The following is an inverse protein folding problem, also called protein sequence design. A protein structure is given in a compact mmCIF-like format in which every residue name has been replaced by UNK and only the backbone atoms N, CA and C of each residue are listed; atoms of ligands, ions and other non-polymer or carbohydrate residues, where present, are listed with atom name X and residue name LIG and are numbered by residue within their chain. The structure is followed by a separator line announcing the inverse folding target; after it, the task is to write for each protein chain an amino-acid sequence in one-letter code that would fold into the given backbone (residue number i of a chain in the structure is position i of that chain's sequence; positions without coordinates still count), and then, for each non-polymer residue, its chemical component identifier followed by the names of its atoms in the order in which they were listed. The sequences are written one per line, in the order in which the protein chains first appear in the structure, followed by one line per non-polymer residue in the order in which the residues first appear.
data_IF_304234577234
#
_entry.id   IF_304234577234
#
_cell.length_a   1.000
_cell.length_b   1.000
_cell.length_c   1.000
_cell.angle_alpha   90.00
_cell.angle_beta   90.00
_cell.angle_gamma   90.00
#
_symmetry.space_group_name_H-M   'P 1'
#
loop_
_entity.id
_entity.type
_entity.pdbx_description
1 polymer ?
#
# COMPACT_ATOMS: atom_id res chain seq x y z
N UNK A 1 9.07 -11.23 -34.62
CA UNK A 1 10.40 -10.26 -34.72
C UNK A 1 11.52 -10.27 -33.75
N UNK A 2 12.30 -10.76 -33.59
CA UNK A 2 13.54 -10.42 -32.43
C UNK A 2 13.90 -8.93 -32.69
N UNK A 3 13.41 -8.40 -31.41
CA UNK A 3 14.45 -6.71 -32.21
C UNK A 3 16.18 -6.93 -32.05
N UNK A 4 16.55 -5.67 -32.94
CA UNK A 4 17.73 -5.89 -33.70
C UNK A 4 18.78 -5.93 -31.60
N UNK A 5 19.89 -6.18 -32.01
CA UNK A 5 20.97 -6.40 -30.46
C UNK A 5 21.08 -5.61 -30.14
N UNK A 6 21.08 -3.76 -30.58
CA UNK A 6 21.27 -2.64 -30.51
C UNK A 6 19.88 -2.17 -29.75
N UNK A 7 18.64 -2.69 -29.82
CA UNK A 7 17.69 -2.29 -29.25
C UNK A 7 17.37 -3.54 -27.97
N UNK A 8 17.99 -4.48 -27.45
CA UNK A 8 17.43 -4.88 -26.69
C UNK A 8 18.45 -4.14 -25.26
N UNK A 9 19.34 -4.08 -25.17
CA UNK A 9 19.82 -3.19 -24.46
C UNK A 9 19.04 -1.97 -23.92
N UNK A 10 18.72 -1.13 -24.49
CA UNK A 10 17.99 -0.26 -24.51
C UNK A 10 16.50 -0.86 -24.05
N UNK A 11 16.03 -1.75 -24.51
CA UNK A 11 14.51 -2.02 -23.71
C UNK A 11 15.11 -2.63 -22.12
N UNK A 12 15.89 -3.39 -22.02
CA UNK A 12 16.63 -3.48 -20.78
C UNK A 12 16.61 -2.96 -19.75
N UNK A 13 17.44 -1.65 -20.49
CA UNK A 13 17.73 -0.24 -19.43
C UNK A 13 16.41 0.49 -19.17
N UNK A 14 15.32 0.62 -20.32
CA UNK A 14 13.89 0.94 -20.23
C UNK A 14 13.21 0.47 -18.95
N UNK A 15 13.08 -1.16 -18.54
CA UNK A 15 12.84 -1.90 -18.40
C UNK A 15 13.46 -1.84 -16.46
N UNK A 16 13.95 -1.96 -15.90
CA UNK A 16 14.93 -1.69 -15.10
C UNK A 16 14.70 -0.36 -14.72
N UNK A 17 14.68 0.68 -15.37
CA UNK A 17 14.23 2.09 -14.87
C UNK A 17 13.06 2.49 -14.85
N UNK A 18 11.83 1.72 -15.36
CA UNK A 18 10.61 1.46 -15.00
C UNK A 18 10.24 1.34 -13.87
N UNK A 19 10.75 -0.10 -13.16
CA UNK A 19 10.75 -1.30 -12.18
C UNK A 19 11.28 -0.51 -10.75
N UNK A 20 12.55 0.51 -11.13
CA UNK A 20 13.16 1.29 -10.18
C UNK A 20 12.11 2.26 -9.78
N UNK A 21 11.57 2.95 -10.69
CA UNK A 21 10.62 4.20 -10.31
C UNK A 21 9.65 4.08 -9.94
N UNK A 22 8.66 2.94 -10.47
CA UNK A 22 7.15 2.09 -9.97
C UNK A 22 7.43 1.71 -8.25
N UNK A 23 8.71 1.30 -8.00
CA UNK A 23 9.21 0.73 -6.21
C UNK A 23 8.87 2.31 -5.89
N UNK A 24 9.59 2.66 -6.24
CA UNK A 24 10.02 4.57 -5.76
C UNK A 24 8.72 5.20 -5.40
N UNK A 25 8.21 5.17 -5.98
CA UNK A 25 6.72 5.76 -6.21
C UNK A 25 6.25 4.96 -5.40
N UNK A 26 5.83 3.77 -5.31
CA UNK A 26 5.24 2.87 -4.56
C UNK A 26 5.63 2.75 -2.77
N UNK A 27 6.86 2.90 -2.54
CA UNK A 27 7.24 3.11 -1.15
C UNK A 27 6.91 4.58 -0.61
N UNK A 28 6.91 5.85 -1.53
CA UNK A 28 6.47 6.22 -0.81
C UNK A 28 4.85 7.13 -0.69
N UNK A 29 4.08 6.29 -1.70
CA UNK A 29 2.84 6.51 -1.71
C UNK A 29 2.61 5.63 -0.21
N UNK A 30 2.47 4.35 -0.06
CA UNK A 30 2.55 3.91 1.35
C UNK A 30 3.16 4.90 3.10
N UNK A 31 4.32 4.91 2.68
CA UNK A 31 4.48 6.28 3.35
C UNK A 31 3.66 7.32 3.62
N UNK A 32 3.43 7.84 2.65
CA UNK A 32 2.38 9.23 2.57
C UNK A 32 1.12 8.42 3.41
N UNK A 33 0.53 7.28 2.87
CA UNK A 33 -0.90 7.34 3.82
C UNK A 33 -0.45 6.59 5.07
N UNK A 34 0.68 6.15 5.21
CA UNK A 34 0.69 5.70 6.92
C UNK A 34 1.24 6.84 7.90
N UNK A 35 1.88 7.85 7.39
CA UNK A 35 1.92 9.05 7.73
C UNK A 35 0.91 10.17 8.06
N UNK A 36 0.13 10.16 6.81
CA UNK A 36 -1.19 10.96 7.24
C UNK A 36 -2.17 10.43 7.79
N UNK A 37 -2.55 8.61 7.97
CA UNK A 37 -3.86 8.17 8.73
C UNK A 37 -3.29 7.67 9.70
N UNK A 38 -2.14 7.45 10.15
CA UNK A 38 -2.27 7.31 11.36
C UNK A 38 -2.01 8.36 12.63
N UNK A 39 -1.92 9.90 12.32
CA UNK A 39 -2.09 11.05 12.72
C UNK A 39 -3.58 10.94 12.55
N UNK A 40 -4.35 10.63 12.04
CA UNK A 40 -6.14 10.80 11.64
C UNK A 40 -6.53 9.80 13.24
N UNK A 41 -6.24 8.48 13.12
CA UNK A 41 -6.13 7.00 13.22
C UNK A 41 -5.96 7.62 15.24
N UNK A 42 -4.83 8.70 15.50
CA UNK A 42 -4.67 8.85 16.81
C UNK A 42 -5.85 9.79 17.72
N UNK A 43 -5.71 11.07 16.08
CA UNK A 43 -7.10 11.83 17.56
C UNK A 43 -8.06 11.17 17.27
N UNK A 44 -8.89 10.26 16.26
CA UNK A 44 -9.74 9.27 16.50
C UNK A 44 -10.05 8.45 18.12
N UNK A 45 -8.60 7.76 18.09
CA UNK A 45 -8.63 7.06 19.23
C UNK A 45 -8.65 8.14 20.54
N UNK A 46 -8.11 8.83 20.31
CA UNK A 46 -7.87 9.99 21.75
C UNK A 46 -9.56 10.57 21.73
N UNK A 47 -10.32 10.44 20.81
CA UNK A 47 -11.19 11.05 20.81
C UNK A 47 -12.48 9.85 21.59
N UNK A 48 -12.55 8.86 20.93
CA UNK A 48 -13.17 8.08 21.45
C UNK A 48 -12.46 7.45 23.14
N UNK A 49 -11.56 7.63 23.36
CA UNK A 49 -11.05 7.79 25.02
C UNK A 49 -12.03 8.23 25.77
N UNK A 50 -12.25 9.68 25.51
CA UNK A 50 -12.99 11.23 25.90
C UNK A 50 -14.52 10.58 26.07
N UNK A 51 -14.79 10.03 24.61
CA UNK A 51 -16.67 9.50 24.90
C UNK A 51 -16.53 8.38 24.88
N UNK A 52 -16.16 7.06 24.81
CA UNK A 52 -15.73 5.58 25.13
C UNK A 52 -14.93 5.29 25.88
N UNK A 53 -14.43 4.79 26.73
CA UNK A 53 -13.34 4.26 27.33
C UNK A 53 -13.24 3.14 27.18
N UNK A 54 -14.15 2.13 27.32
CA UNK A 54 -14.52 0.70 27.52
C UNK A 54 -13.90 0.48 25.90
N UNK A 55 -14.86 1.68 24.72
CA UNK A 55 -14.89 0.79 23.20
C UNK A 55 -13.23 1.67 22.98
N UNK A 56 -12.64 2.24 23.33
CA UNK A 56 -11.23 2.87 23.45
C UNK A 56 -10.49 1.65 23.60
N UNK A 57 -10.60 1.26 25.35
CA UNK A 57 -9.87 -0.11 25.13
C UNK A 57 -9.17 -1.62 24.85
N UNK A 58 -11.06 -1.35 24.36
CA UNK A 58 -10.72 -2.93 23.37
C UNK A 58 -10.40 -2.64 22.28
N UNK A 59 -9.78 -1.03 21.65
CA UNK A 59 -9.17 -0.77 19.90
C UNK A 59 -7.92 -0.82 20.23
N UNK A 60 -7.49 -0.58 21.49
CA UNK A 60 -6.03 -0.45 21.88
C UNK A 60 -5.35 -1.99 22.77
N UNK A 61 -6.08 -2.57 23.02
CA UNK A 61 -6.07 -3.76 23.22
C UNK A 61 -5.39 -3.96 24.66
N UNK A 62 -6.49 -3.19 25.62
CA UNK A 62 -5.85 -2.79 27.06
C UNK A 62 -7.40 -3.42 27.40
N UNK A 63 -7.27 -3.34 28.77
CA UNK A 63 -8.36 -3.74 30.14
C UNK A 63 -8.88 -2.49 30.08
N UNK A 64 -10.31 -2.43 30.61
CA UNK A 64 -11.07 -1.10 30.81
C UNK A 64 -10.69 -0.48 31.80
N UNK A 65 -10.08 -1.12 32.88
CA UNK A 65 -9.63 -0.97 34.56
C UNK A 65 -8.33 -0.69 33.92
N UNK A 66 -7.72 -0.48 32.96
CA UNK A 66 -6.27 -0.15 33.07
C UNK A 66 -6.39 1.23 32.25
N UNK A 67 -8.12 1.57 31.48
CA UNK A 67 -7.91 2.87 30.75
C UNK A 67 -7.90 4.54 32.57
N UNK A 68 -6.62 5.52 31.92
CA UNK A 68 -6.19 5.95 32.67
C UNK A 68 -7.72 7.04 32.56
N UNK A 69 -8.30 8.29 33.48
CA UNK A 69 -9.42 9.49 33.42
C UNK A 69 -8.87 10.13 31.97
N UNK A 70 -9.68 10.51 31.30
CA UNK A 70 -9.53 11.26 30.24
C UNK A 70 -9.05 12.51 30.38
N UNK A 71 -9.16 12.98 31.67
CA UNK A 71 -9.23 14.20 32.29
C UNK A 71 -7.64 14.40 33.06
N UNK A 72 -6.85 13.20 33.23
CA UNK A 72 -5.78 12.78 33.82
C UNK A 72 -4.48 13.24 32.71
N UNK A 73 -3.75 13.90 32.64
CA UNK A 73 -3.05 14.58 31.54
C UNK A 73 -1.55 13.43 31.45
N UNK A 74 -1.49 13.01 32.67
CA UNK A 74 -0.30 11.94 33.28
C UNK A 74 -0.66 10.46 33.00
N UNK A 75 -2.08 10.25 33.14
CA UNK A 75 -2.57 8.60 32.74
C UNK A 75 -3.01 8.74 31.25
N UNK A 76 -2.96 9.84 30.43
CA UNK A 76 -2.91 9.37 29.00
C UNK A 76 -1.73 9.67 28.16
N UNK A 77 -0.47 10.55 28.99
CA UNK A 77 0.59 9.96 28.94
C UNK A 77 0.76 8.72 28.58
N UNK A 78 0.83 7.84 29.45
CA UNK A 78 1.08 6.48 29.87
C UNK A 78 0.15 5.34 28.59
N UNK A 79 -0.89 6.08 28.33
CA UNK A 79 -1.54 5.16 27.27
C UNK A 79 -1.03 5.62 25.48
N UNK A 80 0.16 6.45 25.71
CA UNK A 80 0.20 7.19 24.77
C UNK A 80 0.74 6.48 23.04
N UNK A 81 1.91 5.55 24.19
CA UNK A 81 2.42 4.11 23.16
C UNK A 81 1.70 3.24 22.68
N UNK A 82 0.45 3.17 23.15
CA UNK A 82 -0.75 2.28 22.56
C UNK A 82 -1.40 2.95 21.76
N UNK A 83 -1.65 4.36 21.80
CA UNK A 83 -2.63 4.69 20.90
C UNK A 83 -1.68 4.87 19.72
N UNK A 84 -0.45 5.32 19.61
CA UNK A 84 0.44 4.96 18.78
C UNK A 84 0.61 3.73 17.74
N UNK A 85 0.93 2.83 18.75
CA UNK A 85 1.07 1.47 17.84
C UNK A 85 -0.61 1.12 17.15
N UNK A 86 -1.12 1.52 18.00
CA UNK A 86 -2.65 1.07 17.51
C UNK A 86 -2.80 2.12 16.17
N UNK A 87 -2.87 3.14 16.02
CA UNK A 87 -3.03 4.07 14.85
C UNK A 87 -1.97 3.85 13.91
N UNK A 88 -0.41 3.44 14.28
CA UNK A 88 0.07 2.83 12.88
C UNK A 88 -0.50 1.42 12.29
N UNK A 89 -0.50 0.62 12.89
CA UNK A 89 -1.17 -0.74 12.67
C UNK A 89 -2.41 -0.30 11.70
N UNK A 90 -3.40 0.45 12.35
CA UNK A 90 -4.69 0.85 11.54
C UNK A 90 -4.47 1.51 10.20
N UNK A 91 -3.06 2.90 10.06
CA UNK A 91 -2.95 2.92 8.93
C UNK A 91 -1.94 2.24 7.81
N UNK A 92 -1.31 1.28 8.30
CA UNK A 92 -0.69 0.26 7.81
C UNK A 92 -2.19 -0.90 6.68
N UNK A 93 -2.22 -1.00 7.69
CA UNK A 93 -3.57 -2.42 7.26
C UNK A 93 -4.48 -1.62 5.98
N UNK A 94 -4.57 0.06 6.20
CA UNK A 94 -5.21 1.13 5.12
C UNK A 94 -4.19 0.94 3.71
N UNK A 95 -2.86 1.10 4.04
CA UNK A 95 -1.75 0.81 3.02
C UNK A 95 -2.68 -0.44 2.43
N UNK A 96 -2.32 -1.33 2.99
CA UNK A 96 -2.08 -2.82 2.30
C UNK A 96 -3.36 -2.73 1.16
N UNK A 97 -4.68 -2.66 1.90
CA UNK A 97 -5.69 -2.63 1.02
C UNK A 97 -5.88 -1.31 -0.11
N UNK A 98 -5.18 -0.13 0.23
CA UNK A 98 -5.13 0.36 -1.14
C UNK A 98 -3.82 -0.37 -2.04
N UNK A 99 -2.97 -0.49 -1.75
CA UNK A 99 -2.26 -1.62 -2.84
C UNK A 99 -2.35 -2.91 -3.09
N UNK A 100 -3.78 -3.50 -2.58
CA UNK A 100 -4.38 -4.56 -3.56
C UNK A 100 -4.94 -3.71 -4.23
N UNK A 101 -6.41 -2.72 -3.82
CA UNK A 101 -7.00 -1.80 -4.84
C UNK A 101 -6.34 -2.10 -6.07
N UNK A 102 -4.92 -1.23 -6.24
CA UNK A 102 -4.19 -0.74 -7.44
C UNK A 102 -3.89 -1.98 -7.94
N UNK A 103 -3.20 -3.09 -7.42
CA UNK A 103 -2.94 -4.73 -7.91
C UNK A 103 -3.91 -4.99 -8.77
N UNK A 104 -5.19 -5.05 -8.64
CA UNK A 104 -6.38 -5.20 -8.71
C UNK A 104 -6.71 -4.38 -10.06
N UNK A 105 -6.78 -2.83 -10.21
CA UNK A 105 -6.81 -2.25 -11.28
C UNK A 105 -5.59 -2.46 -12.55
N UNK A 106 -4.45 -2.51 -12.14
CA UNK A 106 -3.60 -3.19 -12.82
C UNK A 106 -3.46 -4.34 -13.58
N UNK A 107 -4.54 -5.64 -12.75
CA UNK A 107 -4.67 -6.96 -13.27
C UNK A 107 -6.05 -6.64 -14.15
N UNK A 108 -6.69 -5.94 -13.88
CA UNK A 108 -7.94 -5.66 -14.81
C UNK A 108 -7.78 -5.10 -16.31
N UNK A 109 -6.84 -3.81 -15.93
CA UNK A 109 -6.36 -2.91 -16.96
C UNK A 109 -5.32 -4.34 -18.21
N UNK A 110 -4.87 -5.04 -17.62
CA UNK A 110 -3.53 -6.02 -18.61
C UNK A 110 -4.54 -7.03 -19.11
N UNK A 111 -5.91 -7.44 -17.80
CA UNK A 111 -6.99 -8.35 -19.45
C UNK A 111 -7.36 -7.53 -19.66
N UNK A 112 -7.78 -6.53 -19.87
CA UNK A 112 -8.47 -6.10 -21.16
C UNK A 112 -8.22 -5.79 -22.18
N UNK A 113 -6.48 -5.53 -22.13
CA UNK A 113 -5.24 -5.39 -23.56
C UNK A 113 -5.45 -6.59 -24.26
N UNK A 114 -6.02 -7.77 -23.66
CA UNK A 114 -5.60 -9.01 -24.42
C UNK A 114 -4.65 -9.45 -24.67
N UNK A 115 -4.88 -10.53 -25.10
CA UNK A 115 -3.15 -11.50 -25.43
C UNK A 115 -2.71 -10.56 -26.96
N UNK A 116 -1.32 -10.03 -26.71
CA UNK A 116 -0.75 -10.07 -27.73
C UNK A 116 -0.49 -11.11 -28.58
N UNK A 117 -1.45 -11.07 -29.88
CA UNK A 117 -1.08 -11.85 -30.99
C UNK A 117 0.24 -11.90 -31.32
N UNK A 118 0.75 -12.72 -30.92
CA UNK A 118 2.25 -13.28 -31.45
C UNK A 118 2.02 -14.02 -32.81
N UNK A 119 1.14 -13.90 -33.55
CA UNK A 119 0.66 -15.03 -34.64
C UNK A 119 0.80 -14.40 -36.05
N UNK A 120 1.24 -13.39 -36.69
CA UNK A 120 2.14 -13.15 -37.99
C UNK A 120 3.05 -12.87 -38.24
N UNK A 121 4.29 -14.17 -37.98
CA UNK A 121 5.77 -14.24 -38.10
C UNK A 121 6.37 -16.04 -38.41
N UNK A 122 4.75 -16.47 -38.62
CA UNK A 122 5.13 -17.78 -39.58
C UNK A 122 4.58 -18.03 -40.42
N UNK A 123 4.44 -17.17 -41.17
CA UNK A 123 3.40 -17.97 -42.67
C UNK A 123 3.95 -16.41 -43.85
N UNK A 124 4.99 -16.86 -43.76
CA UNK A 124 5.60 -16.56 -45.22
C UNK A 124 7.24 -17.10 -45.63
N UNK A 125 7.15 -18.11 -45.67
CA UNK A 125 8.61 -19.21 -46.27
C UNK A 125 7.77 -19.31 -47.53
N UNK A 126 8.29 -18.75 -48.55
CA UNK A 126 8.30 -19.17 -49.73
C UNK A 126 8.84 -20.39 -50.24
N UNK A 127 8.17 -21.39 -51.03
CA UNK A 127 9.06 -22.29 -51.40
C UNK A 127 9.74 -21.86 -52.56
N UNK A 128 11.44 -21.77 -52.33
CA UNK A 128 12.02 -21.67 -53.43
C UNK A 128 12.45 -23.06 -54.24
N UNK A 129 11.62 -23.70 -55.22
CA UNK A 129 12.16 -24.66 -55.60
C UNK A 129 13.09 -24.03 -57.13
#
# INVERSE_FOLDING_TARGET
GLLPLSRVSDASGLYNLSRNLGGAIGIALIDTVIFTRSADYADQLTELMKSDAGAAALKLGLSADDMPDPEDPMGVLGVMDAIQEASLTLAANEAWLMLAGVTIIALLLIWRMGPIRAADSMETRPDSS
#
